data_IF_836577408973
#
_entry.id   IF_836577408973
#
_cell.length_a   1.000
_cell.length_b   1.000
_cell.length_c   1.000
_cell.angle_alpha   90.00
_cell.angle_beta   90.00
_cell.angle_gamma   90.00
#
_symmetry.space_group_name_H-M   'P 1'
#
loop_
_entity.id
_entity.type
_entity.pdbx_description
1 polymer ?
#
# COMPACT_ATOMS: atom_id res chain seq x y z
N UNK A 1 -16.78 -4.20 59.15
CA UNK A 1 -16.19 -4.42 58.08
C UNK A 1 -17.61 -3.94 56.50
N UNK A 2 -18.86 -4.19 56.64
CA UNK A 2 -20.06 -3.93 55.42
C UNK A 2 -19.85 -2.57 55.46
N UNK A 3 -19.18 -1.51 56.23
CA UNK A 3 -19.31 0.31 55.57
C UNK A 3 -18.55 0.87 55.04
N UNK A 4 -17.13 -0.28 55.00
CA UNK A 4 -15.64 0.18 54.10
C UNK A 4 -16.25 0.00 52.51
N UNK A 5 -17.00 -1.15 52.33
CA UNK A 5 -16.84 -1.67 51.05
C UNK A 5 -17.74 -1.01 49.99
N UNK A 6 -18.90 -0.38 50.88
CA UNK A 6 -20.13 0.31 50.36
C UNK A 6 -19.50 1.63 49.97
N UNK A 7 -18.67 2.27 50.84
CA UNK A 7 -18.05 3.83 50.67
C UNK A 7 -17.04 3.58 49.06
N UNK A 8 -15.87 2.47 49.01
CA UNK A 8 -15.48 2.33 47.83
C UNK A 8 -16.28 2.06 46.89
N UNK A 9 -17.49 1.34 46.74
CA UNK A 9 -18.70 0.97 45.71
C UNK A 9 -19.14 2.19 45.44
N UNK A 10 -19.24 3.16 46.18
CA UNK A 10 -19.73 4.50 45.62
C UNK A 10 -19.08 5.36 45.26
N UNK A 11 -17.74 5.16 45.70
CA UNK A 11 -16.17 6.09 45.36
C UNK A 11 -16.38 5.76 43.59
N UNK A 12 -16.30 4.10 43.49
CA UNK A 12 -16.10 4.14 42.10
C UNK A 12 -17.19 4.61 41.02
N UNK A 13 -18.31 4.30 41.49
CA UNK A 13 -19.41 4.91 40.53
C UNK A 13 -19.64 6.30 40.40
N UNK A 14 -19.27 7.03 41.32
CA UNK A 14 -18.42 8.36 40.75
C UNK A 14 -17.88 8.59 40.20
N UNK A 15 -17.01 8.17 40.41
CA UNK A 15 -15.25 7.99 39.62
C UNK A 15 -15.80 7.43 38.18
N UNK A 16 -16.37 6.35 38.17
CA UNK A 16 -17.06 6.11 36.41
C UNK A 16 -18.05 6.83 35.45
N UNK A 17 -18.97 7.92 36.64
CA UNK A 17 -19.79 8.65 36.22
C UNK A 17 -19.17 10.37 35.99
N UNK A 18 -17.80 10.17 37.01
CA UNK A 18 -17.19 11.61 36.12
C UNK A 18 -16.76 11.27 34.71
N UNK A 19 -16.08 9.75 34.70
CA UNK A 19 -15.20 9.83 33.38
C UNK A 19 -16.08 9.49 32.21
N UNK A 20 -17.51 9.07 32.20
CA UNK A 20 -18.45 8.90 31.29
C UNK A 20 -18.88 10.44 30.57
N UNK A 21 -18.56 11.37 31.81
CA UNK A 21 -19.29 12.80 31.68
C UNK A 21 -18.07 13.32 31.13
N UNK A 22 -16.76 13.24 31.55
CA UNK A 22 -15.89 13.58 30.63
C UNK A 22 -15.42 13.26 29.60
N UNK A 23 -15.58 11.88 29.19
CA UNK A 23 -15.58 11.81 27.63
C UNK A 23 -16.51 12.15 26.57
N UNK A 24 -18.05 12.32 27.15
CA UNK A 24 -19.20 12.54 26.43
C UNK A 24 -18.54 14.30 26.15
N UNK A 25 -18.08 14.96 27.20
CA UNK A 25 -17.72 16.28 27.16
C UNK A 25 -16.82 16.79 25.92
N UNK A 26 -15.54 15.52 26.42
CA UNK A 26 -14.54 15.68 24.86
C UNK A 26 -15.34 15.15 23.91
N UNK A 27 -16.27 14.55 24.14
CA UNK A 27 -16.58 14.00 22.77
C UNK A 27 -17.49 15.32 21.77
N UNK A 28 -18.16 15.71 22.41
CA UNK A 28 -18.86 16.78 22.39
C UNK A 28 -17.89 18.04 21.35
N UNK A 29 -16.99 18.15 22.54
CA UNK A 29 -16.02 19.30 22.18
C UNK A 29 -15.05 19.00 20.96
N UNK A 30 -14.84 17.64 20.35
CA UNK A 30 -13.85 17.10 19.60
C UNK A 30 -15.05 17.00 18.38
N UNK A 31 -16.44 16.59 18.19
CA UNK A 31 -17.41 17.23 17.26
C UNK A 31 -17.17 18.10 17.03
N UNK A 32 -17.44 19.14 17.92
CA UNK A 32 -17.64 20.73 17.70
C UNK A 32 -16.64 21.34 16.79
N UNK A 33 -15.71 21.15 17.25
CA UNK A 33 -14.04 21.16 16.33
C UNK A 33 -14.27 20.36 15.31
N UNK A 34 -14.89 19.09 14.97
CA UNK A 34 -14.37 18.60 13.85
C UNK A 34 -15.51 19.36 12.55
N UNK A 35 -17.11 20.05 13.42
CA UNK A 35 -17.41 20.85 12.66
C UNK A 35 -17.18 22.08 12.42
N UNK A 36 -16.34 22.90 12.86
CA UNK A 36 -15.71 23.70 12.61
C UNK A 36 -14.63 23.58 12.23
N UNK A 37 -14.16 22.92 12.03
CA UNK A 37 -12.67 22.55 10.26
C UNK A 37 -13.71 22.43 9.43
N UNK A 38 -14.68 21.57 9.27
CA UNK A 38 -15.31 21.15 8.85
C UNK A 38 -15.70 22.41 7.62
N UNK A 39 -16.53 23.15 8.48
CA UNK A 39 -16.86 24.81 7.83
C UNK A 39 -15.72 25.48 7.58
N UNK A 40 -14.31 24.97 7.57
CA UNK A 40 -13.24 25.58 7.10
C UNK A 40 -12.57 24.58 5.22
N UNK A 41 -12.51 23.68 5.97
CA UNK A 41 -12.59 22.75 4.32
C UNK A 41 -13.64 21.89 4.38
N UNK A 42 -13.85 22.32 2.46
CA UNK A 42 -14.51 21.78 1.53
C UNK A 42 -16.18 21.47 1.40
N UNK A 43 -16.51 21.73 0.34
CA UNK A 43 -18.28 21.50 0.00
C UNK A 43 -18.73 20.40 0.18
N UNK A 44 -20.24 20.43 0.73
CA UNK A 44 -21.00 19.25 0.55
C UNK A 44 -20.84 18.11 -0.47
N UNK A 45 -20.40 19.19 -1.42
CA UNK A 45 -20.28 18.09 -2.61
C UNK A 45 -19.53 16.67 -2.48
N UNK A 46 -18.48 17.01 -1.51
CA UNK A 46 -17.07 15.67 -1.69
C UNK A 46 -17.93 14.47 -0.62
N UNK A 47 -18.27 14.71 0.44
CA UNK A 47 -19.26 13.82 1.14
C UNK A 47 -19.97 12.84 0.30
N UNK A 48 -20.67 13.66 -0.51
CA UNK A 48 -21.94 12.51 -1.20
C UNK A 48 -21.61 11.88 -2.32
N UNK A 49 -19.82 12.17 -3.00
CA UNK A 49 -19.29 12.18 -3.69
C UNK A 49 -18.45 10.77 -2.92
N UNK A 50 -17.92 11.30 -1.84
CA UNK A 50 -17.63 9.83 -1.71
C UNK A 50 -18.17 8.47 -0.73
N UNK A 51 -19.74 9.12 -0.32
CA UNK A 51 -20.79 7.91 -0.14
C UNK A 51 -21.30 6.81 -1.80
N UNK A 52 -21.46 7.89 -2.90
CA UNK A 52 -21.65 7.22 -3.67
C UNK A 52 -20.29 6.67 -4.61
N UNK A 53 -19.26 7.08 -4.02
CA UNK A 53 -17.63 5.68 -4.53
C UNK A 53 -17.78 4.93 -3.88
N UNK A 54 -18.43 5.02 -2.45
CA UNK A 54 -18.38 4.12 -1.43
C UNK A 54 -19.56 2.66 -2.35
N UNK A 55 -20.36 3.27 -2.18
CA UNK A 55 -21.67 2.23 -2.45
C UNK A 55 -21.32 1.68 -4.31
N UNK A 56 -20.44 2.58 -5.03
CA UNK A 56 -20.04 1.88 -6.48
C UNK A 56 -19.15 0.63 -6.17
N UNK A 57 -18.34 1.22 -5.28
CA UNK A 57 -17.14 0.25 -4.92
C UNK A 57 -17.64 -0.99 -4.25
N UNK A 58 -18.31 -1.20 -3.60
CA UNK A 58 -18.64 -2.00 -2.58
C UNK A 58 -19.02 -3.79 -3.97
N UNK A 59 -18.11 -4.74 -3.80
CA UNK A 59 -18.10 -5.70 -4.23
C UNK A 59 -19.62 -6.09 -3.15
N UNK A 60 -20.62 -6.96 -4.10
CA UNK A 60 -21.79 -7.82 -3.38
C UNK A 60 -21.49 -8.98 -3.59
N UNK A 61 -21.06 -9.49 -4.48
CA UNK A 61 -20.96 -11.00 -4.56
C UNK A 61 -20.03 -11.05 -6.18
N UNK A 62 -19.36 -12.32 -6.13
CA UNK A 62 -18.11 -13.07 -7.08
C UNK A 62 -18.96 -14.24 -7.52
N UNK A 63 -19.01 -14.21 -8.93
CA UNK A 63 -19.25 -15.40 -9.55
C UNK A 63 -18.45 -16.50 -9.86
N UNK A 64 -18.29 -17.58 -9.29
CA UNK A 64 -17.38 -19.10 -9.75
C UNK A 64 -17.43 -19.43 -11.31
N UNK A 65 -16.19 -19.98 -11.27
CA UNK A 65 -16.19 -21.20 -12.26
C UNK A 65 -17.16 -22.05 -12.63
N UNK A 66 -17.85 -22.30 -11.60
CA UNK A 66 -19.05 -23.31 -11.59
C UNK A 66 -20.69 -22.54 -12.24
N UNK A 67 -20.59 -21.42 -12.40
CA UNK A 67 -21.66 -20.14 -12.20
C UNK A 67 -22.52 -19.91 -11.01
N UNK A 68 -21.87 -20.63 -9.69
CA UNK A 68 -22.66 -20.24 -8.67
C UNK A 68 -21.89 -18.31 -8.20
N UNK A 69 -22.75 -17.77 -7.18
CA UNK A 69 -22.43 -16.37 -6.94
C UNK A 69 -22.49 -16.57 -5.45
N UNK A 70 -21.14 -16.48 -4.97
CA UNK A 70 -20.88 -15.64 -3.70
C UNK A 70 -21.31 -14.46 -3.44
N UNK A 71 -21.80 -14.25 -1.75
CA UNK A 71 -22.25 -13.03 -1.51
C UNK A 71 -20.75 -12.86 0.22
N UNK A 72 -20.82 -14.01 0.68
CA UNK A 72 -19.75 -13.68 1.90
C UNK A 72 -18.49 -13.07 1.69
N UNK A 73 -18.28 -12.21 2.51
CA UNK A 73 -16.70 -11.59 2.27
C UNK A 73 -15.56 -12.61 2.31
N UNK A 74 -15.39 -13.34 3.46
CA UNK A 74 -14.64 -14.63 3.17
C UNK A 74 -14.61 -14.86 1.86
N UNK A 75 -15.69 -15.97 1.74
CA UNK A 75 -15.40 -16.83 0.28
C UNK A 75 -15.10 -15.75 -0.91
N UNK A 76 -15.63 -14.21 -0.93
CA UNK A 76 -14.94 -13.45 -1.89
C UNK A 76 -13.62 -13.25 -1.67
N UNK A 77 -12.88 -13.08 -0.73
CA UNK A 77 -11.48 -12.82 -0.60
C UNK A 77 -10.91 -14.07 -0.93
N UNK A 78 -11.35 -15.40 -0.74
CA UNK A 78 -10.42 -16.65 -0.93
C UNK A 78 -10.48 -16.61 -2.88
N UNK A 79 -11.78 -16.56 -3.39
CA UNK A 79 -11.90 -16.65 -4.70
C UNK A 79 -11.08 -15.40 -5.23
N UNK A 80 -11.22 -14.58 -4.91
CA UNK A 80 -9.90 -13.05 -5.25
C UNK A 80 -8.78 -13.52 -4.69
N UNK A 81 -8.16 -14.08 -3.78
CA UNK A 81 -6.53 -14.73 -3.25
C UNK A 81 -6.37 -15.54 -4.55
N UNK A 82 -6.99 -16.67 -4.84
CA UNK A 82 -6.93 -17.97 -5.70
C UNK A 82 -6.72 -17.45 -7.30
N UNK A 83 -7.76 -16.65 -7.81
CA UNK A 83 -7.28 -15.88 -9.22
C UNK A 83 -6.21 -15.27 -9.49
N UNK A 84 -6.18 -14.22 -8.13
CA UNK A 84 -4.84 -13.41 -8.26
C UNK A 84 -3.68 -14.30 -7.96
N UNK A 85 -3.50 -15.17 -7.44
CA UNK A 85 -2.56 -15.86 -7.10
C UNK A 85 -1.91 -17.03 -8.37
N UNK A 86 -3.06 -17.05 -8.90
CA UNK A 86 -2.68 -18.58 -10.19
C UNK A 86 -2.43 -16.93 -11.18
N UNK A 87 -3.15 -16.03 -11.38
CA UNK A 87 -2.81 -14.96 -12.26
C UNK A 87 -1.48 -14.06 -12.47
N UNK A 88 -0.99 -14.07 -11.28
CA UNK A 88 0.12 -13.80 -11.27
C UNK A 88 1.58 -14.68 -10.90
N UNK A 89 1.35 -15.91 -10.91
CA UNK A 89 2.03 -16.96 -10.90
C UNK A 89 3.30 -16.96 -12.18
N UNK A 90 4.14 -17.51 -12.00
CA UNK A 90 5.14 -17.15 -13.17
C UNK A 90 4.79 -18.66 -13.69
N UNK A 91 4.84 -18.73 -14.90
CA UNK A 91 4.61 -20.38 -15.69
C UNK A 91 6.09 -20.24 -16.19
N UNK A 92 7.11 -19.73 -15.46
CA UNK A 92 8.72 -20.15 -15.85
C UNK A 92 9.01 -18.90 -16.86
N UNK A 93 10.38 -19.22 -17.36
CA UNK A 93 10.75 -18.66 -18.40
C UNK A 93 11.12 -19.69 -19.46
N UNK A 94 10.45 -19.21 -20.89
CA UNK A 94 10.19 -20.18 -21.60
C UNK A 94 12.14 -19.41 -22.74
N UNK A 95 12.73 -20.20 -23.17
CA UNK A 95 13.90 -19.75 -24.35
C UNK A 95 13.43 -18.86 -24.73
N UNK A 96 13.93 -17.82 -25.00
CA UNK A 96 14.08 -16.19 -25.54
C UNK A 96 14.67 -15.96 -26.42
N UNK A 97 15.85 -16.95 -26.58
CA UNK A 97 17.24 -16.42 -27.52
C UNK A 97 16.92 -16.43 -29.13
N UNK A 98 15.89 -17.13 -29.12
CA UNK A 98 15.13 -16.77 -30.46
C UNK A 98 14.66 -15.31 -31.08
N UNK A 99 14.18 -14.76 -29.73
CA UNK A 99 13.76 -13.75 -30.07
C UNK A 99 14.77 -12.57 -29.81
N UNK A 100 15.62 -12.60 -28.94
CA UNK A 100 16.85 -11.73 -28.27
C UNK A 100 17.91 -11.44 -29.67
N UNK A 101 17.46 -12.45 -30.77
CA UNK A 101 18.91 -12.34 -31.64
C UNK A 101 18.51 -10.96 -32.55
N UNK A 102 16.68 -10.69 -32.64
CA UNK A 102 16.53 -9.74 -33.63
C UNK A 102 16.23 -8.42 -32.69
N UNK A 103 17.05 -8.27 -31.76
CA UNK A 103 17.16 -7.36 -30.54
C UNK A 103 18.45 -6.69 -30.88
N UNK A 104 19.07 -5.20 -31.28
CA UNK A 104 20.51 -4.59 -31.85
C UNK A 104 20.57 -4.58 -30.46
N UNK A 105 21.84 -4.95 -30.04
CA UNK A 105 22.00 -4.09 -28.44
C UNK A 105 22.49 -3.07 -28.49
N UNK A 106 22.32 -2.41 -27.68
CA UNK A 106 21.86 -0.27 -27.36
C UNK A 106 22.38 -0.08 -26.61
N UNK A 107 22.91 -1.01 -25.47
CA UNK A 107 23.92 -0.68 -23.95
C UNK A 107 25.00 -1.23 -24.50
N UNK A 108 25.46 -0.21 -24.50
CA UNK A 108 27.14 0.38 -24.12
C UNK A 108 27.64 -0.53 -22.89
N UNK A 109 29.15 -0.89 -23.03
CA UNK A 109 29.78 -1.82 -21.90
C UNK A 109 29.79 -0.61 -20.36
N UNK A 110 29.92 0.58 -21.11
CA UNK A 110 30.33 1.62 -19.83
C UNK A 110 28.38 1.65 -19.06
N UNK A 111 27.60 1.58 -19.75
CA UNK A 111 26.38 1.43 -19.13
C UNK A 111 26.24 0.40 -18.50
N UNK A 112 26.23 -0.72 -19.23
CA UNK A 112 26.00 -1.74 -18.77
C UNK A 112 26.91 -2.07 -17.10
N UNK A 113 28.58 -1.32 -17.27
CA UNK A 113 29.09 -1.93 -15.84
C UNK A 113 28.38 -0.45 -14.98
N UNK A 114 27.89 0.32 -15.36
CA UNK A 114 26.83 1.77 -14.19
C UNK A 114 25.61 0.38 -13.47
N UNK A 115 25.08 0.02 -14.53
CA UNK A 115 23.97 -0.70 -14.39
C UNK A 115 24.13 -1.72 -12.98
N UNK A 116 25.12 -2.45 -13.55
CA UNK A 116 25.58 -3.34 -12.46
C UNK A 116 26.64 -3.44 -11.36
N UNK A 117 26.69 -1.97 -11.13
CA UNK A 117 27.66 -1.40 -10.21
C UNK A 117 27.07 -1.93 -8.93
N UNK A 118 27.46 -1.48 -7.54
CA UNK A 118 26.57 -1.75 -6.59
C UNK A 118 25.88 -0.37 -5.75
N UNK A 119 24.75 -1.27 -5.21
CA UNK A 119 23.47 -0.27 -4.95
C UNK A 119 24.34 1.00 -3.64
N UNK A 120 24.02 2.21 -3.77
CA UNK A 120 24.90 2.72 -2.73
C UNK A 120 23.30 3.25 -1.73
N UNK A 121 23.80 3.94 -0.43
CA UNK A 121 22.49 4.10 0.45
C UNK A 121 22.31 5.47 -0.14
N UNK A 122 23.20 6.71 -1.07
CA UNK A 122 22.85 7.92 -1.66
C UNK A 122 21.69 7.56 -2.59
N UNK A 123 21.76 6.30 -3.41
CA UNK A 123 20.78 5.96 -4.46
C UNK A 123 18.87 5.72 -3.68
N UNK A 124 19.45 5.02 -2.32
CA UNK A 124 18.00 4.70 -1.76
C UNK A 124 17.84 5.69 -1.03
N UNK A 125 18.10 6.65 -0.33
CA UNK A 125 18.29 8.36 0.05
C UNK A 125 17.17 9.15 -1.09
N UNK A 126 17.51 8.93 -2.06
CA UNK A 126 17.26 9.32 -3.40
C UNK A 126 15.78 9.05 -4.34
N UNK A 127 15.75 8.00 -4.20
CA UNK A 127 14.58 7.11 -4.50
C UNK A 127 13.27 7.74 -3.98
N UNK A 128 13.63 7.65 -2.13
CA UNK A 128 12.98 7.86 -1.20
C UNK A 128 12.12 9.37 -1.32
N UNK A 129 13.19 10.21 -1.28
CA UNK A 129 12.68 11.66 -1.54
C UNK A 129 12.01 12.40 -3.11
N UNK A 130 12.06 11.16 -4.24
CA UNK A 130 11.88 11.20 -5.41
C UNK A 130 9.89 10.85 -5.72
N UNK A 131 9.75 9.80 -3.80
CA UNK A 131 8.32 9.24 -3.78
C UNK A 131 7.27 10.19 -3.29
N UNK A 132 6.28 10.36 -3.98
CA UNK A 132 4.97 11.32 -3.60
C UNK A 132 4.71 11.03 -1.44
N UNK A 133 4.65 12.10 -1.11
CA UNK A 133 4.84 11.56 0.44
C UNK A 133 3.15 11.09 1.22
N UNK A 134 2.29 11.38 0.26
CA UNK A 134 0.79 11.13 0.45
C UNK A 134 0.85 9.43 -0.43
N UNK A 135 0.90 8.65 -0.98
CA UNK A 135 0.58 7.58 -1.81
C UNK A 135 -0.20 6.58 -0.71
N UNK A 136 -0.88 5.82 -1.30
CA UNK A 136 -1.66 4.88 -0.43
C UNK A 136 -0.96 4.11 0.64
N UNK A 137 -1.21 4.24 1.43
CA UNK A 137 -0.08 3.47 2.65
C UNK A 137 -0.59 1.71 2.88
N UNK A 138 0.09 1.08 3.13
CA UNK A 138 0.28 -0.29 3.45
C UNK A 138 -0.67 -0.53 5.07
N UNK A 139 -1.03 -1.94 4.94
CA UNK A 139 -1.35 -2.33 6.49
C UNK A 139 -0.88 -1.83 7.27
N UNK A 140 0.30 -1.89 7.36
CA UNK A 140 1.16 -1.62 8.54
C UNK A 140 1.66 -0.05 8.50
N UNK A 141 0.66 0.93 7.84
CA UNK A 141 0.04 2.02 8.45
C UNK A 141 1.25 3.33 8.63
N UNK A 142 2.40 2.82 8.10
CA UNK A 142 3.51 3.87 7.38
C UNK A 142 3.43 4.36 6.20
N UNK A 143 2.86 5.51 6.05
CA UNK A 143 3.06 6.18 4.39
C UNK A 143 4.15 6.44 4.29
N UNK A 144 4.62 6.99 3.55
CA UNK A 144 6.13 7.48 2.83
C UNK A 144 6.61 8.60 3.20
N UNK A 145 5.86 9.51 3.04
CA UNK A 145 5.98 11.05 4.39
C UNK A 145 6.50 10.50 6.04
N UNK A 146 5.99 9.21 6.18
CA UNK A 146 6.98 8.50 7.75
C UNK A 146 8.50 8.37 7.45
N UNK A 147 8.96 8.14 6.47
CA UNK A 147 10.11 7.65 6.05
C UNK A 147 10.92 9.01 5.97
N UNK A 148 9.78 9.54 5.23
CA UNK A 148 11.00 11.16 4.79
C UNK A 148 11.20 11.77 5.66
N UNK A 149 10.27 12.02 7.37
CA UNK A 149 9.96 12.82 8.07
C UNK A 149 11.06 12.30 9.16
N UNK A 150 10.96 10.88 8.94
CA UNK A 150 11.94 10.42 10.00
C UNK A 150 13.25 9.38 9.93
N UNK A 151 13.63 9.87 8.34
CA UNK A 151 14.80 9.40 7.56
C UNK A 151 16.25 9.22 8.68
N UNK A 152 15.90 10.69 9.34
CA UNK A 152 17.11 10.67 10.59
C UNK A 152 17.27 9.54 11.46
N UNK A 153 16.55 8.82 12.17
CA UNK A 153 16.24 7.94 12.80
C UNK A 153 16.52 6.42 12.21
N UNK A 154 15.78 6.24 10.78
CA UNK A 154 15.23 5.17 10.48
C UNK A 154 16.09 4.52 9.34
N UNK A 155 17.04 5.57 8.78
CA UNK A 155 17.50 5.74 7.65
C UNK A 155 18.43 4.92 7.01
N UNK A 156 19.28 4.32 8.34
CA UNK A 156 20.34 3.63 8.10
C UNK A 156 20.36 2.31 8.37
N UNK A 157 19.28 1.84 9.05
CA UNK A 157 18.45 0.11 9.04
C UNK A 157 17.87 0.36 7.59
N UNK A 158 16.81 1.04 7.18
CA UNK A 158 16.22 0.82 6.18
C UNK A 158 16.65 0.78 4.46
N UNK A 159 18.28 1.32 4.79
CA UNK A 159 19.29 1.43 3.67
C UNK A 159 19.71 0.35 3.57
N UNK A 160 20.69 -0.31 4.96
CA UNK A 160 21.03 -1.33 5.16
C UNK A 160 20.35 -2.69 4.89
N UNK A 161 19.03 -2.87 5.04
CA UNK A 161 18.12 -3.71 4.62
C UNK A 161 17.64 -3.65 3.23
N UNK A 162 17.67 -2.67 2.53
CA UNK A 162 17.58 -2.48 1.16
C UNK A 162 18.44 -2.66 0.52
N UNK A 163 19.76 -3.07 0.99
CA UNK A 163 21.46 -2.84 0.20
C UNK A 163 21.73 -4.61 0.20
N UNK A 164 20.83 -4.88 1.11
CA UNK A 164 21.31 -6.24 1.16
C UNK A 164 20.68 -7.48 0.56
N UNK A 165 19.54 -6.59 0.14
CA UNK A 165 18.40 -7.23 -1.12
C UNK A 165 19.33 -6.84 -2.24
N UNK A 166 19.45 -5.88 -2.62
CA UNK A 166 19.97 -5.44 -3.99
C UNK A 166 21.64 -5.64 -4.21
N UNK A 167 22.66 -5.91 -2.94
CA UNK A 167 23.73 -6.18 -3.74
C UNK A 167 24.34 -7.73 -2.81
N UNK A 168 23.79 -8.13 -1.96
CA UNK A 168 24.33 -9.36 -1.21
C UNK A 168 23.16 -10.79 -1.49
N UNK A 169 21.64 -10.41 -2.51
CA UNK A 169 20.75 -11.03 -2.53
C UNK A 169 20.51 -11.97 -1.36
N UNK A 170 19.70 -10.75 -0.66
CA UNK A 170 18.91 -11.16 0.55
C UNK A 170 17.70 -11.56 -0.13
N UNK A 171 16.43 -12.40 0.37
CA UNK A 171 15.21 -12.27 -0.14
C UNK A 171 14.23 -11.42 0.40
N UNK A 172 13.49 -11.17 -0.41
CA UNK A 172 12.41 -10.19 -0.52
C UNK A 172 11.29 -10.63 0.37
N UNK A 173 11.29 -12.11 0.45
CA UNK A 173 9.86 -12.67 1.61
C UNK A 173 9.06 -12.18 2.45
N UNK A 174 10.10 -11.35 3.27
CA UNK A 174 9.91 -10.79 4.19
C UNK A 174 8.87 -9.38 4.63
N UNK A 175 9.09 -9.03 2.97
CA UNK A 175 8.21 -7.38 2.67
C UNK A 175 7.52 -7.43 1.51
N UNK A 176 7.44 -9.02 0.57
CA UNK A 176 6.78 -9.27 -0.93
C UNK A 176 5.35 -9.49 -0.06
N UNK A 177 4.70 -9.24 0.66
CA UNK A 177 3.33 -8.72 0.93
C UNK A 177 2.39 -7.87 0.70
N UNK A 178 1.53 -8.26 -0.19
CA UNK A 178 0.56 -7.30 -0.51
C UNK A 178 -0.68 -7.23 -0.81
N UNK A 179 -0.74 -6.42 0.04
CA UNK A 179 -2.64 -6.33 0.24
C UNK A 179 -3.59 -5.74 -1.12
N UNK A 180 -4.28 -6.43 -1.98
CA UNK A 180 -4.64 -6.50 -3.21
C UNK A 180 -6.39 -5.47 -2.76
N UNK A 181 -6.19 -4.72 -3.19
CA UNK A 181 -7.40 -4.11 -3.19
C UNK A 181 -8.03 -3.73 -4.88
N UNK A 182 -9.25 -4.24 -4.91
CA UNK A 182 -10.38 -4.82 -6.37
C UNK A 182 -10.80 -2.83 -6.38
N UNK A 183 -10.96 -2.83 -7.65
CA UNK A 183 -11.51 -1.25 -7.79
C UNK A 183 -12.38 -1.94 -9.10
N UNK A 184 -13.63 -1.85 -8.75
CA UNK A 184 -14.70 -2.26 -10.06
C UNK A 184 -14.07 -1.24 -11.31
N UNK A 185 -14.53 -2.21 -12.58
CA UNK A 185 -14.50 -1.65 -14.42
C UNK A 185 -15.78 -1.13 -14.71
N UNK A 186 -16.91 -1.17 -13.86
CA UNK A 186 -18.14 -1.42 -14.60
C UNK A 186 -19.11 -1.80 -13.18
N UNK A 187 -20.09 -1.10 -13.46
CA UNK A 187 -21.49 -1.36 -12.72
C UNK A 187 -21.38 -2.46 -12.14
N UNK A 188 -21.77 -2.55 -11.03
CA UNK A 188 -22.43 -4.09 -10.39
C UNK A 188 -21.77 -5.27 -10.82
N UNK A 189 -20.23 -5.48 -11.11
CA UNK A 189 -19.23 -6.63 -11.53
C UNK A 189 -19.45 -7.54 -10.80
N UNK A 190 -19.26 -9.09 -11.33
CA UNK A 190 -19.68 -9.98 -10.78
C UNK A 190 -18.02 -11.37 -10.73
N UNK A 191 -17.78 -10.41 -11.69
CA UNK A 191 -16.28 -11.17 -12.52
C UNK A 191 -15.30 -11.14 -12.15
N UNK A 192 -14.08 -11.33 -11.39
CA UNK A 192 -12.90 -10.74 -11.27
C UNK A 192 -12.34 -10.03 -12.39
N UNK A 193 -12.40 -10.68 -13.56
CA UNK A 193 -11.79 -9.74 -14.80
C UNK A 193 -12.19 -8.12 -15.07
N UNK A 194 -13.81 -8.15 -14.50
CA UNK A 194 -14.60 -6.64 -14.20
C UNK A 194 -13.39 -5.74 -12.90
N UNK A 195 -12.45 -5.85 -12.25
CA UNK A 195 -11.95 -5.46 -11.38
C UNK A 195 -10.75 -4.95 -11.99
N UNK A 196 -9.83 -3.57 -11.49
CA UNK A 196 -8.61 -3.69 -11.61
C UNK A 196 -7.84 -3.65 -9.92
N UNK A 197 -6.88 -5.12 -10.34
CA UNK A 197 -6.14 -5.07 -8.81
C UNK A 197 -4.88 -3.74 -8.92
N UNK A 198 -5.06 -3.31 -7.64
CA UNK A 198 -4.07 -2.33 -6.86
C UNK A 198 -3.37 -3.40 -5.96
N UNK A 199 -2.39 -3.42 -5.86
CA UNK A 199 -1.45 -3.84 -5.23
C UNK A 199 -0.42 -2.87 -4.13
N UNK A 200 -0.78 -2.87 -3.15
CA UNK A 200 -0.57 -1.84 -1.92
C UNK A 200 0.45 -3.17 -1.44
N UNK A 201 1.90 -2.45 -1.27
CA UNK A 201 2.96 -2.78 -1.01
C UNK A 201 3.71 -2.29 -0.19
N UNK A 202 4.76 -2.82 0.58
CA UNK A 202 5.48 -1.70 1.97
C UNK A 202 6.60 -1.04 1.51
N UNK A 203 6.27 0.45 1.75
CA UNK A 203 6.88 1.65 1.04
C UNK A 203 8.54 0.76 1.02
N UNK A 204 8.84 0.04 2.22
CA UNK A 204 10.64 -0.27 1.83
C UNK A 204 10.55 -1.05 0.46
N UNK A 205 9.58 -1.82 0.24
CA UNK A 205 9.81 -2.62 -1.48
C UNK A 205 9.49 -1.80 -2.40
N UNK A 206 8.62 -0.34 -2.47
CA UNK A 206 8.55 0.67 -3.38
C UNK A 206 9.76 1.57 -3.38
N UNK A 207 10.94 1.35 -2.52
CA UNK A 207 12.13 1.92 -2.19
C UNK A 207 13.09 1.36 -3.28
N UNK A 208 13.18 -0.13 -3.04
CA UNK A 208 13.73 -1.29 -3.40
C UNK A 208 13.50 -0.82 -5.02
N UNK A 209 12.04 -0.87 -5.23
CA UNK A 209 11.84 -1.16 -6.90
C UNK A 209 12.26 0.34 -7.24
N UNK A 210 11.65 1.36 -6.82
CA UNK A 210 11.97 3.04 -7.31
C UNK A 210 13.26 3.31 -7.25
N UNK A 211 14.23 2.27 -6.43
CA UNK A 211 16.02 2.76 -6.64
C UNK A 211 16.54 1.91 -8.18
N UNK A 212 15.96 0.55 -8.54
CA UNK A 212 16.18 -0.44 -9.55
C UNK A 212 15.74 0.72 -10.58
N UNK A 213 14.43 1.61 -10.68
CA UNK A 213 13.94 1.73 -11.95
C UNK A 213 14.40 3.00 -12.23
N UNK A 214 15.24 4.19 -10.96
CA UNK A 214 16.12 5.46 -11.36
C UNK A 214 17.42 4.83 -11.68
N UNK A 215 18.27 3.68 -11.24
CA UNK A 215 18.78 3.24 -12.87
C UNK A 215 19.05 3.22 -13.87
N UNK A 216 18.03 1.98 -14.41
CA UNK A 216 17.20 1.70 -15.31
C UNK A 216 16.78 3.22 -16.33
N UNK A 217 16.63 4.20 -15.57
CA UNK A 217 15.79 5.37 -16.05
C UNK A 217 17.17 5.90 -17.26
N UNK A 218 18.66 5.75 -16.53
CA UNK A 218 19.64 6.33 -16.67
C UNK A 218 19.91 5.67 -18.63
N UNK A 219 19.15 4.60 -18.40
CA UNK A 219 19.79 4.24 -19.90
C UNK A 219 18.37 4.10 -21.20
N UNK A 220 17.18 4.48 -20.58
CA UNK A 220 16.09 4.25 -21.53
C UNK A 220 16.44 5.15 -22.73
N UNK A 221 16.86 6.24 -22.90
CA UNK A 221 16.79 6.97 -23.73
C UNK A 221 17.63 6.18 -25.05
N UNK A 222 18.14 5.50 -24.82
CA UNK A 222 19.03 4.39 -25.26
C UNK A 222 18.53 3.41 -26.17
N UNK A 223 17.44 2.77 -25.31
CA UNK A 223 16.67 1.42 -25.66
C UNK A 223 15.62 2.07 -26.35
N UNK A 224 14.98 3.17 -26.28
CA UNK A 224 13.40 3.29 -26.85
C UNK A 224 13.97 4.29 -28.36
N UNK A 225 13.15 3.99 -29.29
CA UNK A 225 13.36 4.69 -30.62
C UNK A 225 12.25 5.74 -30.29
N UNK A 226 13.05 6.99 -31.22
CA UNK A 226 12.06 8.15 -31.12
C UNK A 226 10.72 7.77 -31.96
N UNK A 227 10.51 6.67 -32.42
CA UNK A 227 9.72 6.72 -34.44
C UNK A 227 8.16 6.62 -33.54
#
# INVERSE_FOLDING_TARGET
MAVRISTLSNGLKRWAGKIKQKRGRDVKRLTKRLEELNCFESSKESLAELVDKRRTNRIRGLQRSDGSLDIDCIEIGEIACDYFSDLFDSRGIGNLDHILLWVSCCISDSMNQSLTAAYTKEEIDEALKRMGPTKASDPDGFPTIFFQKYWSIIGNDTSDFCLDILNNGRSLDEINSTQLVLIPKTANPLNLKNFRPISLCIVIYKIIAKTVANRLQKVLDACIDDS
#
